data_IF_746293637801
#
_entry.id   IF_746293637801
#
_cell.length_a   1.000
_cell.length_b   1.000
_cell.length_c   1.000
_cell.angle_alpha   90.00
_cell.angle_beta   90.00
_cell.angle_gamma   90.00
#
_symmetry.space_group_name_H-M   'P 1'
#
loop_
_entity.id
_entity.type
_entity.pdbx_description
1 polymer ?
#
# COMPACT_ATOMS: atom_id res chain seq x y z
N UNK A 1 -1.59 -66.35 -25.57
CA UNK A 1 -1.36 -64.97 -24.97
C UNK A 1 -0.50 -64.55 -23.78
N UNK A 2 0.67 -64.46 -23.90
CA UNK A 2 1.63 -64.34 -22.99
C UNK A 2 1.42 -63.06 -21.59
N UNK A 3 0.92 -62.79 -21.32
CA UNK A 3 0.66 -61.72 -20.47
C UNK A 3 2.15 -61.52 -19.79
N UNK A 4 2.76 -60.00 -20.59
CA UNK A 4 4.24 -59.97 -19.83
C UNK A 4 4.18 -59.13 -18.68
N UNK A 5 4.57 -59.85 -17.46
CA UNK A 5 4.76 -59.13 -16.49
C UNK A 5 5.60 -58.40 -16.16
N UNK A 6 5.54 -56.82 -15.77
CA UNK A 6 7.04 -56.03 -15.53
C UNK A 6 7.79 -56.54 -14.70
N UNK A 7 9.39 -57.07 -14.82
CA UNK A 7 10.06 -57.46 -13.91
C UNK A 7 10.26 -56.31 -12.77
N UNK A 8 10.70 -56.92 -11.50
CA UNK A 8 11.07 -55.94 -10.44
C UNK A 8 12.16 -55.09 -10.57
N UNK A 9 12.75 -55.40 -11.32
CA UNK A 9 13.88 -54.48 -12.11
C UNK A 9 13.43 -53.05 -12.38
N UNK A 10 12.52 -53.14 -13.44
CA UNK A 10 12.03 -51.97 -14.64
C UNK A 10 11.22 -50.69 -13.19
N UNK A 11 10.85 -51.48 -11.97
CA UNK A 11 10.47 -50.65 -10.90
C UNK A 11 10.90 -49.86 -10.20
N UNK A 12 12.03 -50.57 -9.66
CA UNK A 12 13.33 -49.91 -8.88
C UNK A 12 14.48 -49.09 -9.86
N UNK A 13 14.18 -49.08 -11.16
CA UNK A 13 15.16 -47.95 -11.70
C UNK A 13 14.40 -47.01 -11.81
N UNK A 14 13.12 -46.84 -12.24
CA UNK A 14 12.05 -45.74 -11.79
C UNK A 14 12.17 -44.63 -10.85
N UNK A 15 12.43 -45.65 -9.51
CA UNK A 15 12.11 -44.91 -8.66
C UNK A 15 13.20 -44.46 -8.01
N UNK A 16 14.59 -44.88 -8.53
CA UNK A 16 15.95 -44.11 -8.24
C UNK A 16 15.76 -43.05 -9.12
N UNK A 17 15.85 -42.76 -9.97
CA UNK A 17 16.16 -41.68 -11.27
C UNK A 17 15.29 -40.16 -11.32
N UNK A 18 13.85 -40.23 -10.58
CA UNK A 18 13.26 -39.55 -11.13
C UNK A 18 12.39 -38.44 -9.96
N UNK A 19 12.04 -39.30 -8.58
CA UNK A 19 11.27 -38.72 -7.82
C UNK A 19 12.00 -37.72 -6.69
N UNK A 20 13.74 -38.37 -6.57
CA UNK A 20 13.99 -37.25 -5.35
C UNK A 20 14.64 -36.09 -5.65
N UNK A 21 14.59 -36.12 -7.16
CA UNK A 21 14.64 -34.81 -8.00
C UNK A 21 13.99 -33.69 -7.73
N UNK A 22 12.54 -34.17 -8.32
CA UNK A 22 11.57 -33.42 -7.79
C UNK A 22 10.81 -33.01 -6.20
N UNK A 23 10.98 -33.93 -5.44
CA UNK A 23 10.53 -33.70 -4.05
C UNK A 23 11.91 -33.76 -3.32
N UNK A 24 12.33 -32.30 -3.64
CA UNK A 24 13.75 -31.30 -2.91
C UNK A 24 13.14 -30.73 -2.05
N UNK A 25 13.63 -31.07 -0.55
CA UNK A 25 13.73 -29.94 0.57
C UNK A 25 14.48 -28.67 -0.11
N UNK A 26 14.94 -28.40 -0.89
CA UNK A 26 15.58 -27.53 -1.10
C UNK A 26 14.75 -26.40 -1.94
N UNK A 27 13.82 -27.16 -2.61
CA UNK A 27 12.39 -26.28 -3.56
C UNK A 27 11.59 -25.93 -2.97
N UNK A 28 11.18 -26.81 -1.72
CA UNK A 28 10.41 -26.38 -1.49
C UNK A 28 10.64 -25.16 -0.41
N UNK A 29 12.00 -25.11 0.61
CA UNK A 29 12.68 -24.10 1.31
C UNK A 29 12.36 -22.70 -0.08
N UNK A 30 13.38 -23.19 -0.96
CA UNK A 30 12.98 -21.72 -2.22
C UNK A 30 11.57 -21.28 -2.40
N UNK A 31 10.65 -22.31 -2.52
CA UNK A 31 9.18 -22.13 -2.43
C UNK A 31 8.44 -20.84 -1.42
N UNK A 32 9.04 -21.58 0.08
CA UNK A 32 8.82 -20.89 1.41
C UNK A 32 9.34 -19.57 1.33
N UNK A 33 10.24 -19.47 0.48
CA UNK A 33 11.32 -17.48 0.84
C UNK A 33 10.32 -16.87 0.15
N UNK A 34 10.00 -17.47 -1.27
CA UNK A 34 10.00 -16.61 -2.05
C UNK A 34 8.52 -16.40 -1.27
N UNK A 35 7.45 -17.19 -1.51
CA UNK A 35 6.00 -16.80 -0.45
C UNK A 35 6.38 -15.68 0.47
N UNK A 36 6.88 -15.78 1.75
CA UNK A 36 7.66 -14.70 1.95
C UNK A 36 7.95 -13.81 1.88
N UNK A 37 8.78 -13.45 0.54
CA UNK A 37 9.21 -12.12 0.00
C UNK A 37 7.32 -11.78 -0.81
N UNK A 38 6.70 -11.98 -1.21
CA UNK A 38 5.80 -12.00 -1.90
C UNK A 38 4.48 -11.16 -0.91
N UNK A 39 4.62 -12.01 0.40
CA UNK A 39 3.35 -11.25 1.36
C UNK A 39 4.06 -10.57 1.74
N UNK A 40 5.34 -9.97 1.66
CA UNK A 40 5.88 -8.87 2.09
C UNK A 40 6.06 -7.62 1.33
N UNK A 41 6.06 -8.19 -0.36
CA UNK A 41 5.55 -6.96 -1.43
C UNK A 41 4.37 -6.58 -1.44
N UNK A 42 3.22 -7.69 -1.33
CA UNK A 42 1.59 -7.65 -1.22
C UNK A 42 1.03 -6.47 -0.36
N UNK A 43 2.05 -6.75 0.76
CA UNK A 43 1.52 -5.60 2.01
C UNK A 43 2.11 -4.36 1.63
N UNK A 44 3.15 -3.95 0.94
CA UNK A 44 3.83 -3.07 0.56
C UNK A 44 2.71 -2.32 -0.50
N UNK A 45 2.57 -3.24 -1.12
CA UNK A 45 1.34 -2.85 -2.33
C UNK A 45 -0.08 -2.40 -1.68
N UNK A 46 -0.27 -3.23 -0.53
CA UNK A 46 -1.74 -2.40 0.21
C UNK A 46 -1.31 -1.07 0.47
N UNK A 47 -1.12 -1.18 1.30
CA UNK A 47 0.20 0.30 2.26
C UNK A 47 -0.33 1.07 0.75
N UNK A 48 0.45 1.78 -0.37
CA UNK A 48 0.01 2.04 -1.43
C UNK A 48 -1.07 2.34 -2.20
N UNK A 49 -2.32 1.05 -1.94
CA UNK A 49 -3.42 1.55 -1.89
C UNK A 49 -4.40 2.30 -1.62
N UNK A 50 -3.85 2.01 -0.05
CA UNK A 50 -4.71 2.76 1.19
C UNK A 50 -4.14 3.72 0.95
N UNK A 51 -3.26 4.44 1.03
CA UNK A 51 -2.73 5.65 0.88
C UNK A 51 -2.94 6.63 -0.73
N UNK A 52 -3.88 5.78 -1.25
CA UNK A 52 -4.34 6.61 -2.55
C UNK A 52 -5.73 6.69 -2.15
N UNK A 53 -6.19 5.72 -1.70
CA UNK A 53 -7.39 5.59 -1.55
C UNK A 53 -7.79 6.78 -0.68
N UNK A 54 -6.91 6.77 1.14
CA UNK A 54 -7.07 7.82 1.99
C UNK A 54 -6.94 9.36 0.83
N UNK A 55 -5.78 9.89 -0.03
CA UNK A 55 -5.76 10.93 -0.65
C UNK A 55 -6.80 11.31 -1.94
N UNK A 56 -7.73 10.25 -2.14
CA UNK A 56 -9.04 10.28 -3.17
C UNK A 56 -10.07 10.91 -1.88
N UNK A 57 -10.10 10.45 -0.89
CA UNK A 57 -11.13 10.86 0.04
C UNK A 57 -11.38 11.99 0.11
N UNK A 58 -10.43 12.55 0.26
CA UNK A 58 -10.31 14.36 0.81
C UNK A 58 -9.60 15.30 0.00
N UNK A 59 -11.07 16.02 -0.94
CA UNK A 59 -10.44 16.99 -1.96
C UNK A 59 -9.58 18.22 -1.50
N UNK A 60 -9.51 18.24 -0.16
CA UNK A 60 -8.51 19.21 0.07
C UNK A 60 -6.97 18.90 -0.04
N UNK A 61 -6.89 17.44 0.66
CA UNK A 61 -5.44 16.76 0.77
C UNK A 61 -5.27 16.52 -1.08
N UNK A 62 -6.50 16.85 -2.30
CA UNK A 62 -5.90 16.69 -3.25
C UNK A 62 -5.75 17.79 -3.98
N UNK A 63 -6.33 19.17 -3.54
CA UNK A 63 -6.03 19.96 -3.74
C UNK A 63 -4.42 21.07 -3.64
N UNK A 64 -4.15 20.45 -2.35
CA UNK A 64 -2.67 20.80 -2.13
C UNK A 64 -1.55 20.06 -2.43
N UNK A 65 -1.83 19.25 -3.61
CA UNK A 65 -1.01 18.31 -4.19
C UNK A 65 -0.39 19.83 -5.43
N UNK A 66 -1.12 20.66 -5.66
CA UNK A 66 -0.75 21.82 -6.68
C UNK A 66 -0.02 22.77 -6.30
N UNK A 67 1.29 21.96 -6.44
CA UNK A 67 2.43 22.79 -5.75
C UNK A 67 2.67 24.29 -6.48
N UNK A 68 2.50 24.24 -7.58
CA UNK A 68 2.64 24.54 -8.92
C UNK A 68 1.74 26.27 -8.41
N UNK A 69 0.54 26.24 -8.30
CA UNK A 69 -0.11 26.90 -7.88
C UNK A 69 -0.14 27.52 -6.92
N UNK A 70 0.04 26.59 -5.63
CA UNK A 70 1.07 27.06 -4.12
C UNK A 70 1.84 28.25 -4.46
N UNK A 71 2.21 27.34 -5.25
CA UNK A 71 4.12 28.49 -5.05
C UNK A 71 3.90 29.73 -5.64
N UNK A 72 2.88 30.31 -6.88
CA UNK A 72 2.60 31.50 -7.40
C UNK A 72 1.95 31.93 -5.97
N UNK A 73 0.81 31.58 -5.23
CA UNK A 73 0.08 32.54 -4.79
C UNK A 73 1.20 32.96 -3.51
N UNK A 74 1.93 31.83 -2.97
CA UNK A 74 3.15 32.00 -2.06
C UNK A 74 4.06 33.50 -2.47
N UNK A 75 4.23 33.45 -4.06
CA UNK A 75 4.80 34.21 -4.37
C UNK A 75 4.27 35.30 -4.85
N UNK A 76 3.13 35.99 -4.97
CA UNK A 76 2.31 36.67 -5.41
C UNK A 76 1.86 37.63 -4.16
N UNK A 77 2.02 37.01 -3.23
CA UNK A 77 1.64 37.16 -1.80
C UNK A 77 2.89 38.37 -1.49
N UNK A 78 4.28 38.00 -1.88
CA UNK A 78 5.60 38.32 -0.74
C UNK A 78 6.07 39.64 -1.81
N UNK A 79 5.28 39.65 -2.78
CA UNK A 79 5.11 41.33 -3.97
C UNK A 79 4.12 42.54 -3.44
N UNK A 80 2.80 41.91 -3.11
CA UNK A 80 1.55 42.68 -2.83
C UNK A 80 1.73 43.10 -1.66
N UNK A 81 2.29 42.67 -0.15
CA UNK A 81 2.59 43.34 0.80
C UNK A 81 3.33 44.66 1.29
N UNK A 82 4.65 44.68 0.08
CA UNK A 82 5.27 45.37 0.22
C UNK A 82 4.70 46.86 -1.04
N UNK A 83 3.98 46.57 -1.26
CA UNK A 83 3.08 47.64 -2.31
C UNK A 83 1.67 48.38 -1.10
N UNK A 84 1.71 48.14 -0.12
CA UNK A 84 0.68 48.51 0.65
C UNK A 84 1.20 49.45 1.87
N UNK A 85 2.32 49.80 2.02
CA UNK A 85 3.21 50.43 3.03
C UNK A 85 3.30 51.58 2.47
N UNK A 86 3.04 52.29 1.16
CA UNK A 86 3.64 53.27 0.30
C UNK A 86 3.12 54.88 -0.08
N UNK A 87 1.79 54.36 0.48
CA UNK A 87 0.84 55.40 0.28
C UNK A 87 0.28 56.27 1.88
N UNK A 88 1.46 57.10 2.52
CA UNK A 88 0.90 57.87 3.39
C UNK A 88 1.81 59.16 3.11
N UNK A 89 1.31 59.82 1.84
CA UNK A 89 1.69 61.08 1.62
C UNK A 89 1.18 61.84 2.71
N UNK A 90 2.65 62.24 3.51
CA UNK A 90 2.66 63.79 4.16
C UNK A 90 2.57 65.04 3.37
N UNK A 91 1.27 66.01 2.96
CA UNK A 91 1.92 67.15 3.13
C UNK A 91 0.52 68.58 3.29
N UNK A 92 0.77 69.24 3.89
CA UNK A 92 -0.37 70.58 4.17
C UNK A 92 -1.11 70.82 5.18
N UNK A 93 -0.44 71.47 6.39
CA UNK A 93 -0.63 72.61 6.59
C UNK A 93 -1.48 72.79 7.93
N UNK A 94 -1.06 73.67 9.27
CA UNK A 94 -1.59 74.10 10.13
C UNK A 94 -2.84 73.52 11.16
N UNK A 95 -2.66 73.82 12.55
CA UNK A 95 -2.93 74.78 13.39
C UNK A 95 -2.10 73.89 14.91
N UNK A 96 -1.56 75.48 15.57
CA UNK A 96 -1.15 74.98 16.54
C UNK A 96 -2.12 74.77 17.90
N UNK A 97 -2.07 74.35 18.94
CA UNK A 97 -2.11 74.19 20.13
C UNK A 97 -1.76 73.12 21.17
N UNK A 98 -1.14 73.80 22.39
CA UNK A 98 -0.49 72.73 23.18
C UNK A 98 -1.06 71.75 24.17
N UNK A 99 -0.70 70.64 25.56
CA UNK A 99 -1.32 70.18 26.01
C UNK A 99 -1.77 70.50 27.35
N UNK A 100 -2.64 69.83 27.54
CA UNK A 100 -2.98 70.00 28.96
C UNK A 100 -4.15 68.98 29.79
N UNK A 101 -3.87 67.62 30.33
CA UNK A 101 -4.82 67.13 30.87
C UNK A 101 -5.24 67.46 32.22
N UNK A 102 -6.09 67.31 33.09
CA UNK A 102 -6.60 65.39 33.41
C UNK A 102 -7.87 65.50 33.91
N UNK A 103 -8.31 63.98 34.10
CA UNK A 103 -9.34 63.89 35.43
C UNK A 103 -10.34 62.54 34.62
N UNK A 104 -10.52 61.70 35.18
CA UNK A 104 -11.28 60.53 34.58
C UNK A 104 -12.86 61.14 35.52
N UNK A 105 -13.75 59.95 34.69
CA UNK A 105 -14.88 59.46 35.39
C UNK A 105 -15.85 58.76 33.44
N UNK A 106 -15.72 57.26 34.44
CA UNK A 106 -16.59 56.82 32.99
C UNK A 106 -18.56 56.18 33.75
N UNK A 107 -18.87 55.19 32.66
CA UNK A 107 -19.50 55.23 31.78
C UNK A 107 -20.71 55.24 31.52
N UNK A 108 -21.29 55.84 30.46
CA UNK A 108 -22.71 54.78 29.92
C UNK A 108 -23.37 54.76 28.22
N UNK A 109 -23.51 53.84 28.09
CA UNK A 109 -24.14 53.67 26.56
C UNK A 109 -25.06 54.34 25.82
N UNK A 110 -24.96 54.65 25.00
CA UNK A 110 -25.57 54.73 23.71
C UNK A 110 -25.15 54.57 21.94
N UNK A 111 -24.86 53.54 21.44
CA UNK A 111 -25.82 53.43 20.28
C UNK A 111 -25.65 54.42 19.20
N UNK A 112 -24.58 53.84 18.26
CA UNK A 112 -24.21 54.66 16.90
C UNK A 112 -24.51 54.17 15.88
N UNK A 113 -25.70 54.09 14.97
CA UNK A 113 -25.93 53.98 13.51
C UNK A 113 -25.15 54.86 13.12
N UNK A 114 -24.29 54.14 11.84
CA UNK A 114 -23.78 54.87 10.49
C UNK A 114 -24.19 53.83 8.98
N UNK A 115 -25.39 54.07 8.78
CA UNK A 115 -24.99 53.69 7.06
C UNK A 115 -23.74 53.68 6.23
N UNK A 116 -23.28 52.65 5.92
CA UNK A 116 -22.66 51.92 4.80
C UNK A 116 -22.28 53.63 3.95
N UNK A 117 -20.87 53.26 3.27
CA UNK A 117 -20.19 53.66 2.56
C UNK A 117 -19.56 52.33 1.46
N UNK A 118 -20.16 51.93 0.76
CA UNK A 118 -19.64 51.07 -0.52
C UNK A 118 -18.60 51.34 -0.69
N UNK A 119 -17.07 50.97 -1.25
CA UNK A 119 -16.31 51.26 -2.16
C UNK A 119 -15.77 49.72 -2.22
N UNK A 120 -15.84 48.86 -3.06
CA UNK A 120 -15.92 47.71 -4.10
C UNK A 120 -14.45 47.67 -4.04
N UNK A 121 -13.96 46.30 -3.33
CA UNK A 121 -13.13 45.25 -3.83
C UNK A 121 -14.04 43.59 -3.91
N UNK A 122 -14.99 44.01 -5.20
CA UNK A 122 -15.32 42.83 -5.57
C UNK A 122 -15.13 43.09 -6.92
N UNK A 123 -13.70 42.54 -6.87
CA UNK A 123 -13.05 41.35 -8.43
C UNK A 123 -11.93 40.44 -8.30
N UNK A 124 -11.53 39.74 -8.60
CA UNK A 124 -10.79 38.75 -8.64
C UNK A 124 -10.97 37.29 -7.59
N UNK A 125 -12.00 36.18 -8.10
CA UNK A 125 -12.09 34.70 -7.45
C UNK A 125 -12.50 34.02 -7.85
N UNK A 126 -13.65 34.53 -8.76
CA UNK A 126 -14.98 33.78 -9.24
C UNK A 126 -14.34 32.87 -10.20
N UNK A 127 -13.36 33.63 -11.15
CA UNK A 127 -12.83 32.16 -11.80
C UNK A 127 -11.78 31.64 -12.02
N UNK A 128 -10.94 31.47 -10.30
CA UNK A 128 -10.44 30.37 -9.82
C UNK A 128 -11.03 29.14 -9.44
N UNK A 129 -12.18 29.54 -8.86
CA UNK A 129 -13.04 28.79 -8.60
C UNK A 129 -13.62 27.23 -9.35
N UNK A 130 -13.94 27.69 -10.66
CA UNK A 130 -13.99 26.84 -11.80
C UNK A 130 -12.64 26.11 -12.50
N UNK A 131 -11.47 26.27 -12.79
CA UNK A 131 -10.74 26.11 -12.99
C UNK A 131 -9.97 25.58 -11.95
N UNK A 132 -10.02 25.53 -11.19
CA UNK A 132 -9.23 24.35 -9.42
C UNK A 132 -10.17 23.16 -9.21
N UNK A 133 -11.67 22.98 -9.24
CA UNK A 133 -12.87 22.46 -9.74
C UNK A 133 -12.45 21.30 -11.22
N UNK A 134 -11.80 21.65 -11.96
CA UNK A 134 -11.36 21.23 -13.33
C UNK A 134 -9.83 20.50 -13.34
N UNK A 135 -9.28 21.18 -12.29
CA UNK A 135 -7.71 20.80 -12.12
C UNK A 135 -7.99 19.22 -10.88
N UNK A 136 -9.08 19.76 -10.12
CA UNK A 136 -9.13 18.58 -9.21
C UNK A 136 -9.51 17.20 -9.79
N UNK A 137 -10.61 17.84 -10.57
CA UNK A 137 -11.45 16.20 -11.63
C UNK A 137 -10.25 15.55 -12.66
N UNK A 138 -9.24 16.49 -13.36
CA UNK A 138 -8.21 15.66 -13.66
C UNK A 138 -7.28 15.02 -12.94
N UNK A 139 -7.16 15.50 -11.81
CA UNK A 139 -6.16 14.43 -10.66
C UNK A 139 -7.02 13.25 -9.94
N UNK A 140 -8.36 13.49 -10.12
CA UNK A 140 -9.07 12.41 -9.58
C UNK A 140 -9.21 10.95 -10.70
N UNK A 141 -9.41 11.52 -12.15
CA UNK A 141 -9.32 10.75 -12.81
C UNK A 141 -8.09 10.04 -12.93
N UNK A 142 -6.54 10.74 -12.92
CA UNK A 142 -5.45 9.80 -13.19
C UNK A 142 -5.07 9.37 -12.07
N UNK A 143 -5.56 9.57 -10.81
CA UNK A 143 -5.55 8.72 -9.82
C UNK A 143 -6.21 7.62 -9.89
N UNK A 144 -7.51 7.49 -9.85
CA UNK A 144 -8.47 6.07 -10.45
C UNK A 144 -7.79 5.25 -11.04
N UNK A 145 -7.20 5.80 -11.90
CA UNK A 145 -6.30 4.95 -13.21
C UNK A 145 -5.28 4.16 -12.84
N UNK A 146 -5.14 4.95 -11.24
CA UNK A 146 -3.38 4.10 -10.78
C UNK A 146 -3.95 3.64 -10.22
N UNK A 147 -5.01 3.22 -9.29
CA UNK A 147 -5.90 2.99 -7.97
C UNK A 147 -6.64 1.57 -9.02
N UNK A 148 -6.55 1.55 -9.91
CA UNK A 148 -7.27 0.24 -10.88
C UNK A 148 -6.26 -0.59 -11.31
N UNK A 149 -5.01 0.09 -11.62
CA UNK A 149 -3.69 -0.53 -11.77
C UNK A 149 -3.39 -1.71 -10.68
N UNK A 150 -3.19 -0.80 -9.68
CA UNK A 150 -3.01 -1.03 -7.76
C UNK A 150 -3.61 -2.19 -7.86
N UNK A 151 -4.81 -2.57 -7.52
CA UNK A 151 -5.86 -3.34 -7.61
C UNK A 151 -5.80 -4.52 -8.99
N UNK A 152 -5.56 -4.53 -9.67
CA UNK A 152 -5.43 -5.39 -10.96
C UNK A 152 -3.84 -5.70 -10.13
N UNK A 153 -2.57 -5.04 -9.75
CA UNK A 153 -1.65 -5.69 -9.08
C UNK A 153 -1.60 -6.73 -8.16
N UNK A 154 -2.77 -6.08 -6.89
CA UNK A 154 -2.77 -6.72 -5.77
C UNK A 154 -3.75 -8.07 -6.03
N UNK A 155 -4.77 -8.44 -7.16
CA UNK A 155 -5.54 -9.08 -7.61
C UNK A 155 -3.97 -10.43 -8.25
N UNK A 156 -3.26 -9.93 -9.06
CA UNK A 156 -1.99 -10.54 -9.64
C UNK A 156 -1.19 -11.24 -8.54
N UNK A 157 -0.54 -10.41 -7.26
CA UNK A 157 -0.10 -11.18 -6.52
C UNK A 157 -1.16 -11.91 -5.31
N UNK A 158 -1.93 -12.09 -5.30
CA UNK A 158 -3.09 -13.14 -4.27
C UNK A 158 -3.16 -14.31 -5.19
N UNK A 159 -3.67 -14.32 -6.91
CA UNK A 159 -3.85 -15.54 -7.48
C UNK A 159 -1.66 -16.24 -7.53
N UNK A 160 -0.76 -15.27 -7.61
CA UNK A 160 0.74 -15.82 -7.62
C UNK A 160 0.88 -16.66 -5.99
N UNK A 161 0.26 -16.21 -5.43
CA UNK A 161 0.33 -16.63 -3.74
C UNK A 161 -0.14 -17.73 -3.54
N UNK A 162 -1.72 -18.26 -4.18
CA UNK A 162 -2.15 -19.26 -4.40
C UNK A 162 -1.92 -20.22 -4.96
N UNK A 163 -1.22 -19.88 -5.89
CA UNK A 163 0.14 -20.85 -7.09
C UNK A 163 1.22 -21.61 -6.03
N UNK A 164 1.65 -20.40 -5.27
CA UNK A 164 2.94 -21.02 -4.56
C UNK A 164 2.21 -21.72 -3.35
N UNK A 165 1.33 -21.86 -3.12
CA UNK A 165 0.63 -22.40 -1.78
C UNK A 165 0.17 -23.57 -2.19
N UNK A 166 -0.46 -23.98 -3.60
CA UNK A 166 -0.83 -25.23 -4.60
C UNK A 166 0.61 -25.98 -4.64
N UNK A 167 1.84 -25.22 -4.87
CA UNK A 167 2.65 -26.20 -4.89
C UNK A 167 3.73 -26.68 -4.05
N UNK A 168 3.20 -25.61 -2.68
CA UNK A 168 3.89 -26.05 -1.36
C UNK A 168 3.28 -26.73 -0.94
N UNK A 169 1.87 -27.51 -1.42
CA UNK A 169 1.06 -28.64 -0.21
C UNK A 169 1.54 -29.51 -1.14
N UNK A 170 1.38 -29.79 -2.73
CA UNK A 170 1.76 -30.59 -3.76
C UNK A 170 2.85 -31.51 -2.95
N UNK A 171 4.34 -30.51 -3.15
CA UNK A 171 5.15 -30.97 -2.34
C UNK A 171 5.32 -31.71 -1.31
N UNK A 172 5.06 -31.26 -0.27
CA UNK A 172 4.42 -31.33 1.22
C UNK A 172 3.78 -33.31 1.17
N UNK A 173 2.67 -33.10 0.04
CA UNK A 173 2.28 -34.53 0.11
C UNK A 173 2.81 -35.68 -0.57
N UNK A 174 3.58 -34.99 -1.19
CA UNK A 174 4.49 -36.45 -1.92
C UNK A 174 5.40 -36.54 -0.67
N UNK A 175 6.18 -35.60 -0.04
CA UNK A 175 7.35 -36.28 1.13
C UNK A 175 6.19 -36.96 1.78
N UNK A 176 5.42 -36.85 2.46
CA UNK A 176 4.38 -37.08 3.25
C UNK A 176 4.42 -38.92 2.80
N UNK A 177 3.68 -39.06 1.82
CA UNK A 177 3.43 -40.41 0.59
C UNK A 177 4.85 -41.30 0.87
N UNK A 178 5.56 -40.63 0.69
CA UNK A 178 7.37 -41.51 0.36
C UNK A 178 7.49 -41.72 2.22
N UNK A 179 7.79 -40.73 2.92
CA UNK A 179 8.12 -41.16 4.52
C UNK A 179 6.68 -42.56 4.74
N UNK A 180 5.97 -41.97 4.60
CA UNK A 180 4.75 -43.16 4.97
C UNK A 180 4.92 -44.61 4.16
N UNK A 181 5.33 -44.46 3.02
CA UNK A 181 5.97 -45.55 2.53
C UNK A 181 6.97 -46.44 2.87
N UNK A 182 7.75 -45.50 3.56
CA UNK A 182 9.42 -45.56 4.11
C UNK A 182 9.11 -46.66 5.44
N UNK A 183 8.11 -46.05 6.16
CA UNK A 183 7.77 -46.80 7.42
C UNK A 183 7.23 -47.75 7.14
N UNK A 184 6.18 -48.19 6.69
CA UNK A 184 5.75 -49.30 6.43
C UNK A 184 6.52 -50.21 6.12
N UNK A 185 7.18 -50.06 4.76
CA UNK A 185 8.47 -51.21 4.23
C UNK A 185 9.02 -51.30 5.67
N UNK A 186 9.96 -50.70 6.18
CA UNK A 186 10.54 -50.57 7.05
C UNK A 186 10.27 -51.82 8.16
N UNK A 187 8.95 -51.31 8.56
CA UNK A 187 8.13 -52.32 9.59
C UNK A 187 7.87 -53.48 9.19
N UNK A 188 7.38 -53.70 7.90
CA UNK A 188 7.17 -55.60 7.78
C UNK A 188 8.65 -55.80 7.35
N UNK A 189 9.61 -55.53 6.89
CA UNK A 189 10.75 -55.68 6.79
C UNK A 189 11.38 -56.22 7.72
N UNK A 190 11.57 -55.32 9.34
CA UNK A 190 11.62 -55.74 10.46
C UNK A 190 10.92 -56.88 10.96
N UNK A 191 9.46 -57.37 10.66
CA UNK A 191 8.77 -58.20 11.01
C UNK A 191 9.07 -59.74 10.36
N UNK A 192 9.20 -59.28 8.72
CA UNK A 192 9.65 -60.65 8.33
C UNK A 192 11.00 -61.07 8.91
N UNK A 193 12.20 -60.25 9.57
CA UNK A 193 13.56 -60.54 9.34
C UNK A 193 13.17 -61.35 10.84
N UNK A 194 12.28 -60.92 11.89
CA UNK A 194 12.31 -60.92 13.00
C UNK A 194 11.52 -63.01 12.85
N UNK A 195 10.37 -62.73 12.09
CA UNK A 195 10.09 -64.28 11.86
C UNK A 195 10.85 -65.40 11.26
N UNK A 196 12.06 -64.69 10.57
CA UNK A 196 12.93 -65.48 10.00
C UNK A 196 13.77 -66.01 11.23
N UNK A 197 14.27 -65.44 11.86
CA UNK A 197 15.33 -65.33 13.19
C UNK A 197 14.71 -66.25 13.99
N UNK A 198 13.53 -66.22 14.35
CA UNK A 198 12.83 -67.23 15.46
C UNK A 198 12.54 -68.77 14.60
N UNK A 199 12.27 -68.25 13.25
CA UNK A 199 12.42 -70.00 12.88
C UNK A 199 13.71 -70.44 12.79
N UNK A 200 14.60 -69.98 12.07
CA UNK A 200 15.88 -70.45 12.45
C UNK A 200 16.02 -71.05 13.85
N UNK A 201 16.17 -70.27 15.36
CA UNK A 201 16.34 -70.85 16.73
C UNK A 201 15.91 -72.59 16.44
N UNK A 202 14.29 -71.88 16.40
CA UNK A 202 13.49 -73.14 16.98
C UNK A 202 13.89 -74.60 15.77
N UNK A 203 14.86 -74.49 15.13
CA UNK A 203 15.08 -75.25 14.17
C UNK A 203 16.98 -75.69 14.47
N UNK A 204 17.33 -75.68 15.57
CA UNK A 204 18.65 -76.05 15.82
C UNK A 204 18.16 -76.80 17.29
#
# INVERSE_FOLDING_TARGET
MRIHTPTCQNIDYLSKVELPNFISTLNLERARRLKSRLVALTRRVQKVRDEIEQLMDDDGDMAEMYLTEKKRRMESSFYGEQSLMGYRSIDGALSVSAPVSPVSSPPETRRLEKSLSVTRSRHESMKSSESATESIEELEMLLEAYFVVIDSTLNKLTSLKEYIDDTEDFINIQLVRVVSFFYVWFRESIKKRKKIAIKMISHI
#
